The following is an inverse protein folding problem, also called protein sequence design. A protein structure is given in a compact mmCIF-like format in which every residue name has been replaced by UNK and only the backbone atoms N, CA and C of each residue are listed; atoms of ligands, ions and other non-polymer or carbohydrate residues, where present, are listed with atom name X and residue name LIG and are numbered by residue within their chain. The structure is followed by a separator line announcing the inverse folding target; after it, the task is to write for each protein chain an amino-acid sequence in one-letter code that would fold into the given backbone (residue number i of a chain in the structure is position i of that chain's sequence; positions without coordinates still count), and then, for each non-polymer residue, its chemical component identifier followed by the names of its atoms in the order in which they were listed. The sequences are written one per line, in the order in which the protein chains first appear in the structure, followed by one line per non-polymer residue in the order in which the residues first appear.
data_IF_966092861596
#
_entry.id   IF_966092861596
#
_cell.length_a   1.000
_cell.length_b   1.000
_cell.length_c   1.000
_cell.angle_alpha   90.00
_cell.angle_beta   90.00
_cell.angle_gamma   90.00
#
_symmetry.space_group_name_H-M   'P 1'
#
loop_
_entity.id
_entity.type
_entity.pdbx_description
1 polymer ?
#
# COMPACT_ATOMS: atom_id res chain seq x y z
N UNK A 1 21.69 13.46 8.84
CA UNK A 1 21.33 14.78 9.81
C UNK A 1 22.37 15.18 10.32
N UNK A 2 22.94 16.72 10.12
CA UNK A 2 23.89 17.45 10.70
C UNK A 2 22.79 17.42 12.36
N UNK A 3 23.61 17.10 13.70
CA UNK A 3 23.21 17.50 14.63
C UNK A 3 22.98 19.01 14.94
N UNK A 4 21.52 19.82 15.84
CA UNK A 4 21.48 21.23 15.53
C UNK A 4 22.82 22.28 15.93
N UNK A 5 23.96 21.43 16.45
CA UNK A 5 25.07 22.20 16.71
C UNK A 5 25.71 22.15 15.45
N UNK A 6 25.18 21.51 14.34
CA UNK A 6 25.98 22.12 12.99
C UNK A 6 27.51 20.88 12.62
N UNK A 7 27.46 19.66 14.07
CA UNK A 7 28.52 18.83 13.77
C UNK A 7 28.42 18.03 12.75
N UNK A 8 29.42 17.62 12.28
CA UNK A 8 29.58 16.52 11.24
C UNK A 8 29.33 15.09 11.62
N UNK A 9 28.09 14.72 10.70
CA UNK A 9 27.72 13.19 11.34
C UNK A 9 28.38 12.40 11.54
N UNK A 10 28.89 11.83 12.68
CA UNK A 10 29.28 11.04 13.32
C UNK A 10 29.56 9.24 12.06
N UNK A 11 30.67 8.99 11.25
CA UNK A 11 30.63 8.14 10.53
C UNK A 11 30.38 6.73 10.98
N UNK A 12 30.25 6.88 12.24
CA UNK A 12 30.50 5.42 12.88
C UNK A 12 28.64 5.05 13.09
N UNK A 13 27.71 6.09 12.75
CA UNK A 13 26.26 5.82 13.16
C UNK A 13 26.28 5.77 11.54
N UNK A 14 26.46 5.71 10.44
CA UNK A 14 25.43 5.55 9.21
C UNK A 14 25.95 4.17 9.18
N UNK A 15 24.19 3.82 8.75
CA UNK A 15 23.92 2.76 8.54
C UNK A 15 23.42 2.02 6.87
N UNK A 16 24.84 2.03 6.74
CA UNK A 16 24.83 1.92 4.65
C UNK A 16 23.94 0.39 4.83
N UNK A 17 23.02 0.51 3.73
CA UNK A 17 22.26 -0.53 3.15
C UNK A 17 22.23 -1.27 1.42
N UNK A 18 22.33 -2.10 1.41
CA UNK A 18 22.11 -2.62 0.05
C UNK A 18 21.33 -3.80 -0.37
N UNK A 19 20.40 -3.49 -1.07
CA UNK A 19 19.58 -4.84 -1.30
C UNK A 19 20.00 -5.46 -2.64
N UNK A 20 19.77 -6.71 -3.20
CA UNK A 20 19.78 -6.80 -4.85
C UNK A 20 18.26 -8.01 -4.48
N UNK A 21 17.55 -7.66 -5.46
CA UNK A 21 15.87 -8.70 -5.74
C UNK A 21 16.25 -9.20 -7.11
N UNK A 22 15.94 -10.23 -7.38
CA UNK A 22 15.88 -11.07 -8.66
C UNK A 22 14.40 -11.65 -8.16
N UNK A 23 13.61 -11.25 -9.03
CA UNK A 23 11.97 -11.57 -9.49
C UNK A 23 12.03 -12.40 -10.75
N UNK A 24 11.22 -13.31 -10.65
CA UNK A 24 11.08 -14.44 -12.39
C UNK A 24 9.61 -14.08 -12.24
N UNK A 25 8.57 -14.29 -12.76
CA UNK A 25 7.14 -14.58 -12.83
C UNK A 25 6.98 -15.64 -13.86
N UNK A 26 7.18 -16.85 -14.05
CA UNK A 26 6.19 -17.34 -15.74
C UNK A 26 4.91 -17.41 -15.69
N UNK A 27 4.51 -17.62 -16.43
CA UNK A 27 3.48 -17.79 -16.81
C UNK A 27 2.34 -18.49 -18.01
N UNK A 28 1.66 -19.54 -17.84
CA UNK A 28 1.01 -20.44 -19.43
C UNK A 28 -0.27 -20.14 -19.24
N UNK A 29 -0.69 -19.86 -20.07
CA UNK A 29 -2.66 -19.59 -19.65
C UNK A 29 -3.23 -20.24 -21.13
N UNK A 30 -4.19 -20.18 -21.36
CA UNK A 30 -4.87 -20.88 -22.52
C UNK A 30 -6.33 -20.58 -22.36
N UNK A 31 -6.67 -20.42 -23.21
CA UNK A 31 -8.59 -20.07 -23.37
C UNK A 31 -8.90 -20.86 -24.51
N UNK A 32 -10.36 -21.52 -24.22
CA UNK A 32 -11.44 -22.19 -25.17
C UNK A 32 -12.54 -21.68 -25.03
N UNK A 33 -13.43 -22.05 -25.99
CA UNK A 33 -14.23 -20.95 -25.97
C UNK A 33 -15.25 -22.02 -26.94
N UNK A 34 -16.22 -22.98 -26.18
CA UNK A 34 -17.28 -23.68 -25.70
C UNK A 34 -18.59 -23.45 -25.96
N UNK A 35 -19.36 -23.01 -27.21
CA UNK A 35 -20.91 -22.54 -27.15
C UNK A 35 -20.87 -21.47 -26.59
N UNK A 36 -21.51 -21.58 -25.72
CA UNK A 36 -21.55 -20.23 -24.51
C UNK A 36 -20.66 -20.20 -23.27
N UNK A 37 -19.74 -20.98 -22.79
CA UNK A 37 -18.58 -20.93 -22.38
C UNK A 37 -17.50 -20.78 -23.14
N UNK A 38 -16.43 -19.63 -22.02
CA UNK A 38 -15.16 -19.43 -22.45
C UNK A 38 -14.85 -19.74 -21.01
N UNK A 39 -13.49 -20.88 -20.97
CA UNK A 39 -13.02 -21.66 -20.17
C UNK A 39 -11.49 -20.58 -20.53
N UNK A 40 -11.29 -20.49 -18.83
CA UNK A 40 -9.36 -19.55 -19.22
C UNK A 40 -9.06 -20.57 -17.94
N UNK A 41 -7.65 -21.19 -17.85
CA UNK A 41 -7.18 -21.66 -17.05
C UNK A 41 -5.21 -21.39 -17.34
N UNK A 42 -4.66 -21.12 -16.37
CA UNK A 42 -3.39 -21.62 -16.59
C UNK A 42 -2.30 -21.91 -15.31
N UNK A 43 -1.25 -22.05 -15.43
CA UNK A 43 -0.14 -22.10 -14.25
C UNK A 43 1.01 -20.53 -14.12
N UNK A 44 0.87 -20.22 -12.87
CA UNK A 44 1.51 -18.93 -12.58
C UNK A 44 2.69 -18.91 -11.44
N UNK A 45 3.79 -19.13 -11.67
CA UNK A 45 4.94 -18.79 -10.80
C UNK A 45 5.32 -17.31 -10.47
N UNK A 46 5.66 -17.71 -9.11
CA UNK A 46 6.53 -16.10 -8.85
C UNK A 46 7.33 -16.36 -8.04
N UNK A 47 8.55 -16.35 -8.06
CA UNK A 47 10.20 -16.60 -7.75
C UNK A 47 10.79 -15.43 -7.09
N UNK A 48 10.99 -14.79 -6.21
CA UNK A 48 11.52 -13.76 -5.62
C UNK A 48 12.68 -14.15 -5.08
N UNK A 49 14.12 -13.78 -5.32
CA UNK A 49 15.09 -14.08 -3.91
C UNK A 49 15.51 -12.58 -3.83
N UNK A 50 15.92 -12.43 -2.28
CA UNK A 50 15.91 -10.89 -2.11
C UNK A 50 17.74 -11.25 -0.72
N UNK A 51 18.39 -10.46 -1.39
CA UNK A 51 19.66 -10.64 -0.30
C UNK A 51 19.79 -9.30 -0.49
N UNK A 52 19.71 -8.81 1.54
CA UNK A 52 20.39 -7.55 1.78
C UNK A 52 21.27 -7.54 2.38
N UNK A 53 22.37 -6.32 2.56
CA UNK A 53 23.69 -6.17 3.25
C UNK A 53 23.21 -4.47 4.27
N UNK A 54 23.31 -4.93 5.79
CA UNK A 54 23.55 -3.77 6.28
C UNK A 54 24.44 -3.93 7.53
N UNK A 55 24.80 -2.18 7.37
CA UNK A 55 25.28 -2.38 8.83
C UNK A 55 24.59 -2.02 10.54
N UNK A 56 24.96 -2.56 11.18
CA UNK A 56 24.29 -2.12 12.54
C UNK A 56 24.68 -2.19 13.61
N UNK A 57 24.20 -1.87 14.91
CA UNK A 57 25.21 -1.83 16.30
C UNK A 57 24.45 -2.47 16.85
N UNK A 58 25.25 -3.65 17.90
CA UNK A 58 24.81 -4.72 19.27
C UNK A 58 24.33 -3.08 20.11
N UNK A 59 23.41 -2.62 20.56
CA UNK A 59 22.53 -1.78 21.91
C UNK A 59 21.53 -2.34 22.45
N UNK A 60 21.08 -3.54 22.17
CA UNK A 60 20.31 -4.14 23.08
C UNK A 60 20.97 -4.48 24.70
N UNK A 61 19.61 -4.50 25.25
CA UNK A 61 19.97 -4.43 26.96
C UNK A 61 20.71 -5.76 27.62
N UNK A 62 20.19 -6.81 26.92
CA UNK A 62 20.86 -8.17 27.24
C UNK A 62 21.83 -8.37 26.70
N UNK A 63 22.67 -7.60 25.15
CA UNK A 63 23.99 -8.12 24.65
C UNK A 63 25.29 -6.82 25.00
N UNK A 64 24.91 -6.21 26.72
CA UNK A 64 25.84 -5.02 27.18
C UNK A 64 27.02 -6.21 27.38
N UNK A 65 27.25 -7.23 27.96
CA UNK A 65 28.40 -8.02 28.16
C UNK A 65 29.09 -8.93 26.90
N UNK A 66 28.49 -8.22 25.48
CA UNK A 66 28.80 -8.69 24.32
C UNK A 66 30.26 -7.77 24.11
N UNK A 67 31.36 -8.75 23.89
CA UNK A 67 32.87 -7.95 23.11
C UNK A 67 32.40 -6.86 22.55
N UNK A 68 31.78 -6.86 21.42
CA UNK A 68 31.21 -6.01 20.36
C UNK A 68 30.15 -5.23 20.58
N UNK A 69 29.32 -4.90 21.74
CA UNK A 69 28.33 -4.25 22.00
C UNK A 69 28.98 -2.39 21.89
N UNK A 70 27.97 -1.91 21.34
CA UNK A 70 28.56 -0.53 20.77
C UNK A 70 29.60 -0.39 19.42
N UNK A 71 29.33 -2.23 19.00
CA UNK A 71 30.65 -1.87 17.70
C UNK A 71 29.52 -2.28 16.63
N UNK A 72 29.54 -1.23 15.38
CA UNK A 72 29.20 -1.52 14.23
C UNK A 72 29.48 -3.01 13.44
N UNK A 73 28.38 -4.01 13.26
CA UNK A 73 28.92 -5.28 12.66
C UNK A 73 28.21 -5.21 11.29
N UNK A 74 28.37 -6.55 10.25
CA UNK A 74 27.47 -6.38 8.95
C UNK A 74 26.29 -7.71 9.40
N UNK A 75 24.86 -7.42 8.67
CA UNK A 75 24.26 -8.60 8.42
C UNK A 75 23.80 -8.93 7.29
N UNK A 76 23.94 -10.01 6.96
CA UNK A 76 23.42 -10.19 5.84
C UNK A 76 22.25 -10.96 5.83
N UNK A 77 21.36 -10.46 4.99
CA UNK A 77 19.87 -11.25 5.06
C UNK A 77 19.61 -12.40 3.70
N UNK A 78 19.37 -12.88 3.91
CA UNK A 78 18.59 -14.08 2.53
C UNK A 78 17.29 -14.21 2.51
N UNK A 79 16.14 -13.59 1.74
CA UNK A 79 14.63 -13.96 1.65
C UNK A 79 14.52 -14.21 0.59
N UNK A 80 13.76 -15.29 0.33
CA UNK A 80 12.91 -15.84 -0.85
C UNK A 80 10.84 -15.98 -0.88
N UNK A 81 10.70 -15.90 -1.11
CA UNK A 81 9.13 -15.92 -1.68
C UNK A 81 9.25 -16.76 -2.92
N UNK A 82 8.17 -18.10 -2.61
CA UNK A 82 8.10 -18.69 -3.80
C UNK A 82 6.81 -19.04 -3.52
N UNK A 83 5.98 -19.17 -5.13
CA UNK A 83 4.73 -19.26 -5.17
C UNK A 83 4.38 -20.00 -6.74
N UNK A 84 3.62 -20.88 -6.66
CA UNK A 84 3.07 -21.37 -7.64
C UNK A 84 1.43 -21.61 -7.57
N UNK A 85 0.70 -21.53 -8.58
CA UNK A 85 -0.43 -21.18 -8.60
C UNK A 85 -1.20 -21.90 -10.09
N UNK A 86 -2.36 -22.57 -9.58
CA UNK A 86 -3.13 -23.33 -10.60
C UNK A 86 -4.24 -23.00 -10.81
N UNK A 87 -5.14 -22.02 -11.46
CA UNK A 87 -6.25 -21.69 -12.06
C UNK A 87 -6.91 -22.30 -13.23
N UNK A 88 -8.76 -22.16 -12.88
CA UNK A 88 -9.31 -21.99 -14.20
C UNK A 88 -10.39 -21.60 -13.46
N UNK A 89 -11.36 -20.80 -14.64
CA UNK A 89 -12.45 -20.09 -14.47
C UNK A 89 -13.50 -20.44 -15.96
N UNK A 90 -14.52 -20.35 -15.51
CA UNK A 90 -15.68 -20.25 -17.01
C UNK A 90 -16.56 -19.00 -17.00
N UNK A 91 -16.23 -18.41 -17.85
CA UNK A 91 -17.48 -17.41 -18.45
C UNK A 91 -18.47 -17.90 -19.20
N UNK A 92 -19.46 -18.20 -18.32
CA UNK A 92 -20.57 -18.74 -18.73
C UNK A 92 -21.62 -17.53 -19.20
N UNK A 93 -22.13 -17.78 -20.43
CA UNK A 93 -23.26 -16.82 -20.77
C UNK A 93 -24.44 -17.47 -20.59
N UNK A 94 -25.05 -17.77 -19.32
CA UNK A 94 -26.49 -18.68 -19.34
C UNK A 94 -27.30 -17.86 -20.06
N UNK A 95 -27.61 -16.77 -20.42
CA UNK A 95 -28.60 -15.83 -21.37
C UNK A 95 -28.11 -14.48 -21.80
N UNK A 96 -28.19 -14.34 -23.06
CA UNK A 96 -27.96 -13.10 -23.46
C UNK A 96 -28.00 -11.86 -22.54
N UNK A 97 -28.62 -11.98 -21.56
CA UNK A 97 -28.17 -10.74 -20.46
C UNK A 97 -27.22 -11.42 -19.35
N UNK A 98 -27.05 -12.43 -18.82
CA UNK A 98 -26.60 -12.93 -17.82
C UNK A 98 -25.29 -13.78 -18.27
N UNK A 99 -24.16 -13.36 -17.35
CA UNK A 99 -22.77 -13.90 -17.34
C UNK A 99 -22.78 -14.19 -16.18
N UNK A 100 -21.94 -15.50 -15.89
CA UNK A 100 -21.89 -15.82 -14.75
C UNK A 100 -19.97 -16.59 -14.50
N UNK A 101 -19.58 -15.86 -13.83
CA UNK A 101 -18.18 -16.25 -13.79
C UNK A 101 -17.25 -17.22 -12.47
N UNK A 102 -17.56 -18.63 -12.58
CA UNK A 102 -16.59 -19.10 -11.24
C UNK A 102 -15.55 -19.19 -11.51
N UNK A 103 -14.74 -19.47 -10.52
CA UNK A 103 -13.24 -19.74 -11.03
C UNK A 103 -13.10 -20.31 -9.48
N UNK A 104 -11.99 -21.03 -9.45
CA UNK A 104 -10.86 -21.46 -8.40
C UNK A 104 -9.56 -21.13 -8.73
N UNK A 105 -8.78 -20.90 -7.69
CA UNK A 105 -7.01 -20.74 -7.74
C UNK A 105 -6.66 -21.76 -6.55
N UNK A 106 -5.60 -22.36 -6.81
CA UNK A 106 -5.52 -23.30 -5.65
C UNK A 106 -3.30 -22.87 -5.55
N UNK A 107 -2.56 -22.46 -5.08
CA UNK A 107 -1.40 -21.93 -5.09
C UNK A 107 -0.91 -22.60 -3.39
N UNK A 108 0.73 -22.95 -4.17
CA UNK A 108 1.40 -23.37 -2.94
C UNK A 108 2.10 -21.92 -3.05
N UNK A 109 2.50 -22.17 -1.63
CA UNK A 109 3.75 -20.89 -0.68
C UNK A 109 5.07 -21.25 -0.21
N UNK A 110 5.76 -21.15 -0.54
CA UNK A 110 7.17 -21.40 0.06
C UNK A 110 7.71 -19.73 0.43
N UNK A 111 7.79 -19.37 1.88
CA UNK A 111 8.83 -18.38 2.27
C UNK A 111 9.55 -18.21 3.14
N UNK A 112 10.50 -16.93 3.46
CA UNK A 112 11.13 -17.36 4.51
C UNK A 112 12.16 -16.80 4.61
N UNK A 113 13.41 -16.31 5.31
CA UNK A 113 14.07 -15.55 5.70
C UNK A 113 15.40 -15.84 6.48
N UNK A 114 16.39 -15.93 6.47
CA UNK A 114 17.72 -16.63 7.03
C UNK A 114 19.00 -15.20 7.39
N UNK A 115 19.80 -15.08 8.27
CA UNK A 115 20.48 -13.83 8.40
C UNK A 115 22.04 -14.71 9.29
N UNK A 116 23.01 -13.74 8.54
CA UNK A 116 24.31 -14.15 9.05
C UNK A 116 24.37 -12.76 9.25
N UNK A 117 25.38 -13.14 10.25
CA UNK A 117 26.49 -11.44 10.96
C UNK A 117 27.65 -11.65 11.45
N UNK A 118 28.51 -10.90 10.97
CA UNK A 118 29.67 -10.74 11.00
C UNK A 118 30.50 -11.04 12.70
N UNK A 119 29.55 -10.82 13.65
CA UNK A 119 29.97 -10.25 14.96
C UNK A 119 29.08 -11.80 15.55
N UNK A 120 29.24 -12.65 16.52
CA UNK A 120 28.22 -13.52 17.32
C UNK A 120 27.14 -12.75 18.24
N UNK A 121 25.98 -12.56 17.62
CA UNK A 121 24.66 -11.47 18.44
C UNK A 121 23.16 -13.06 18.66
N UNK A 122 22.86 -12.84 19.47
CA UNK A 122 21.55 -13.13 19.60
C UNK A 122 20.60 -14.09 18.44
N UNK A 123 20.39 -15.00 18.63
CA UNK A 123 19.75 -15.94 17.38
C UNK A 123 18.57 -15.16 17.20
N UNK A 124 18.02 -15.04 18.73
CA UNK A 124 16.30 -14.11 18.49
C UNK A 124 16.35 -13.00 18.10
N UNK A 125 17.40 -11.70 18.21
CA UNK A 125 17.60 -10.54 17.05
C UNK A 125 17.18 -10.80 16.01
N UNK A 126 17.64 -11.95 15.02
CA UNK A 126 17.74 -11.92 13.87
C UNK A 126 17.12 -13.55 13.38
N UNK A 127 15.81 -13.90 13.82
CA UNK A 127 15.43 -15.26 13.85
C UNK A 127 15.19 -15.74 12.47
N UNK A 128 15.52 -16.83 12.09
CA UNK A 128 15.02 -18.06 10.85
C UNK A 128 13.52 -17.88 11.07
N UNK A 129 12.98 -17.14 9.84
CA UNK A 129 11.62 -18.20 9.43
C UNK A 129 11.42 -18.40 8.00
N UNK A 130 10.56 -19.28 8.47
CA UNK A 130 10.16 -20.40 7.52
C UNK A 130 8.92 -20.06 7.41
N UNK A 131 7.94 -20.47 5.89
CA UNK A 131 6.61 -20.21 5.97
C UNK A 131 6.47 -21.58 4.26
N UNK A 132 5.10 -22.26 4.66
CA UNK A 132 4.71 -23.35 3.69
C UNK A 132 3.20 -23.49 4.00
N UNK A 133 2.42 -23.34 2.83
CA UNK A 133 1.21 -23.22 3.13
C UNK A 133 0.60 -23.63 0.89
N UNK A 134 -0.36 -24.51 1.03
CA UNK A 134 -1.12 -24.73 0.04
C UNK A 134 -2.58 -24.02 0.60
N UNK A 135 -2.89 -23.24 -0.56
CA UNK A 135 -3.87 -22.35 -0.49
C UNK A 135 -5.55 -22.62 -1.56
N UNK A 136 -6.44 -22.66 -1.68
CA UNK A 136 -7.66 -22.52 -2.15
C UNK A 136 -8.19 -21.52 -2.34
N UNK A 137 -8.57 -20.94 -3.18
CA UNK A 137 -9.01 -19.03 -3.86
C UNK A 137 -9.87 -19.23 -4.47
N UNK A 138 -11.42 -19.84 -3.89
CA UNK A 138 -12.73 -19.83 -5.18
C UNK A 138 -12.92 -18.18 -5.13
N UNK A 139 -13.42 -17.84 -6.09
CA UNK A 139 -14.49 -16.94 -6.98
C UNK A 139 -15.44 -16.96 -7.61
N UNK A 140 -16.86 -15.80 -7.63
CA UNK A 140 -17.47 -16.11 -8.09
C UNK A 140 -18.09 -14.31 -8.89
N UNK A 141 -18.36 -14.44 -9.65
CA UNK A 141 -18.67 -13.08 -10.21
C UNK A 141 -20.44 -13.34 -10.96
N UNK A 142 -20.83 -12.25 -11.03
CA UNK A 142 -22.15 -12.31 -11.95
C UNK A 142 -21.96 -11.02 -12.76
N UNK A 143 -22.69 -10.73 -14.05
CA UNK A 143 -23.01 -9.19 -14.59
C UNK A 143 -24.72 -10.13 -15.18
N UNK A 144 -25.00 -9.19 -15.25
CA UNK A 144 -26.33 -8.90 -15.53
C UNK A 144 -26.88 -7.95 -15.74
N UNK A 145 -26.93 -7.76 -17.51
CA UNK A 145 -27.73 -6.75 -18.37
C UNK A 145 -29.24 -6.08 -17.93
N UNK A 146 -29.64 -5.74 -17.25
CA UNK A 146 -30.98 -4.62 -16.87
C UNK A 146 -31.98 -4.45 -18.04
N UNK A 147 -30.94 -3.51 -18.90
CA UNK A 147 -31.36 -3.12 -19.99
C UNK A 147 -29.99 -2.53 -20.97
N UNK A 148 -30.11 -2.55 -22.40
CA UNK A 148 -28.44 -2.00 -23.02
C UNK A 148 -28.00 -0.84 -22.79
N UNK A 149 -28.38 -0.04 -21.38
CA UNK A 149 -27.73 0.74 -20.85
C UNK A 149 -27.36 0.69 -19.60
N UNK A 150 -27.81 -0.26 -18.58
CA UNK A 150 -27.42 -0.79 -17.39
C UNK A 150 -27.05 -2.39 -16.82
N UNK A 151 -25.87 -2.16 -16.58
CA UNK A 151 -25.30 -3.20 -16.08
C UNK A 151 -25.12 -3.65 -14.87
N UNK A 152 -25.53 -4.52 -14.14
CA UNK A 152 -25.19 -4.84 -12.59
C UNK A 152 -23.88 -5.52 -12.82
N UNK A 153 -23.64 -5.62 -11.69
CA UNK A 153 -22.19 -6.90 -11.06
C UNK A 153 -22.27 -6.95 -9.96
N UNK A 154 -22.17 -7.75 -9.39
CA UNK A 154 -21.78 -8.51 -8.09
C UNK A 154 -20.44 -9.69 -7.79
N UNK A 155 -19.47 -9.24 -7.14
CA UNK A 155 -18.80 -10.76 -7.13
C UNK A 155 -18.02 -10.52 -5.48
N UNK A 156 -18.16 -12.30 -5.51
CA UNK A 156 -17.25 -13.05 -3.86
C UNK A 156 -15.87 -13.27 -4.15
N UNK A 157 -14.82 -13.10 -3.48
CA UNK A 157 -13.13 -13.51 -3.84
C UNK A 157 -12.87 -13.82 -2.55
N UNK A 158 -11.85 -14.87 -2.72
CA UNK A 158 -10.67 -15.07 -1.98
C UNK A 158 -9.66 -14.82 -2.22
N UNK A 159 -8.77 -14.38 -1.15
CA UNK A 159 -7.01 -14.10 -1.00
C UNK A 159 -6.19 -14.27 -0.06
N UNK A 160 -5.14 -15.06 -0.16
CA UNK A 160 -3.75 -15.49 0.82
C UNK A 160 -2.66 -14.36 0.28
N UNK A 161 -2.13 -13.92 1.22
CA UNK A 161 -0.73 -13.07 1.75
C UNK A 161 0.24 -14.33 2.81
N UNK A 162 1.19 -14.53 2.38
CA UNK A 162 2.29 -15.36 2.81
C UNK A 162 3.24 -14.45 3.97
N UNK A 163 3.51 -14.41 5.00
CA UNK A 163 4.00 -13.62 6.18
C UNK A 163 5.28 -13.09 5.68
N UNK A 164 6.51 -13.73 4.86
CA UNK A 164 8.06 -13.32 4.80
C UNK A 164 8.48 -13.72 3.77
N UNK A 165 9.27 -12.56 2.97
CA UNK A 165 9.95 -13.14 1.88
C UNK A 165 9.79 -11.54 1.15
N UNK A 166 9.49 -10.27 1.45
CA UNK A 166 8.84 -9.18 0.81
C UNK A 166 10.04 -8.06 0.96
N UNK A 167 10.15 -7.30 -0.12
CA UNK A 167 10.95 -6.24 0.11
C UNK A 167 10.39 -5.23 0.64
N UNK A 168 9.39 -5.16 1.24
CA UNK A 168 8.33 -4.21 1.77
C UNK A 168 9.15 -3.52 3.03
N UNK A 169 10.17 -4.45 3.85
CA UNK A 169 10.50 -4.07 4.88
C UNK A 169 11.29 -2.49 5.10
N UNK A 170 10.57 -1.91 6.22
CA UNK A 170 11.50 -0.61 6.30
C UNK A 170 13.09 -0.62 6.26
N UNK A 171 13.55 -0.16 5.48
CA UNK A 171 15.05 -0.17 5.77
C UNK A 171 15.72 1.36 6.44
N UNK A 172 16.43 0.51 6.71
CA UNK A 172 17.20 1.51 8.04
C UNK A 172 18.13 2.76 7.19
N UNK A 173 18.57 2.53 5.61
CA UNK A 173 19.03 3.35 4.87
C UNK A 173 18.23 4.71 5.21
N UNK A 174 16.90 4.93 5.07
CA UNK A 174 16.03 5.71 5.33
C UNK A 174 15.57 6.53 7.05
N UNK A 175 16.41 6.34 6.95
CA UNK A 175 15.94 6.45 8.82
C UNK A 175 15.00 5.99 9.78
N UNK A 176 14.64 4.91 9.02
CA UNK A 176 13.62 4.19 9.58
C UNK A 176 14.34 3.35 10.48
N UNK A 177 13.23 2.87 11.67
CA UNK A 177 13.46 2.43 12.95
C UNK A 177 13.73 0.94 12.09
N UNK A 178 14.42 -0.21 12.67
CA UNK A 178 14.03 -1.43 12.54
C UNK A 178 13.06 -1.96 12.89
N UNK A 179 12.67 -3.19 12.04
CA UNK A 179 11.42 -4.28 12.65
C UNK A 179 11.86 -5.29 12.66
N UNK A 180 11.61 -5.83 13.76
CA UNK A 180 11.80 -7.31 14.03
C UNK A 180 10.62 -8.22 13.62
N UNK A 181 10.70 -9.41 13.14
CA UNK A 181 9.78 -10.75 12.76
C UNK A 181 9.99 -11.72 13.47
N UNK A 182 8.83 -11.70 13.88
CA UNK A 182 8.17 -13.22 14.12
C UNK A 182 8.50 -14.26 13.18
N UNK A 183 9.09 -15.88 13.80
CA UNK A 183 8.81 -16.53 13.57
C UNK A 183 7.71 -17.07 12.89
N UNK A 184 6.61 -16.89 13.92
CA UNK A 184 5.59 -17.52 14.24
C UNK A 184 4.30 -16.65 13.61
N UNK A 185 4.67 -15.62 12.45
CA UNK A 185 3.70 -14.84 11.48
C UNK A 185 2.61 -16.33 10.85
N UNK A 186 1.49 -15.83 11.17
CA UNK A 186 0.50 -16.26 9.98
C UNK A 186 0.27 -15.90 8.63
N UNK A 187 -0.01 -16.45 7.79
CA UNK A 187 -0.40 -15.83 6.19
C UNK A 187 -2.21 -15.25 6.47
N UNK A 188 -2.24 -13.76 6.16
CA UNK A 188 -3.15 -13.22 6.36
C UNK A 188 -4.09 -13.21 5.19
N UNK A 189 -5.09 -13.80 5.48
CA UNK A 189 -6.36 -14.85 4.28
C UNK A 189 -7.44 -12.74 4.11
N UNK A 190 -7.66 -12.74 3.08
CA UNK A 190 -8.96 -11.90 2.23
C UNK A 190 -10.53 -12.74 2.00
N UNK A 191 -11.41 -11.89 2.22
CA UNK A 191 -12.47 -11.88 1.47
C UNK A 191 -13.02 -11.00 1.33
N UNK A 192 -13.32 -10.82 -0.45
CA UNK A 192 -13.99 -9.27 -1.17
C UNK A 192 -15.51 -9.64 -1.19
N UNK A 193 -16.15 -8.51 -1.15
CA UNK A 193 -17.46 -8.44 -2.14
C UNK A 193 -17.70 -7.21 -2.57
N UNK A 194 -18.06 -7.24 -3.82
CA UNK A 194 -18.22 -6.46 -4.53
C UNK A 194 -19.79 -6.07 -5.32
N UNK A 195 -20.26 -5.01 -4.86
CA UNK A 195 -21.51 -4.91 -5.73
C UNK A 195 -21.51 -3.71 -6.94
N UNK A 196 -21.87 -3.71 -8.21
CA UNK A 196 -21.59 -2.39 -8.74
C UNK A 196 -23.38 -2.29 -9.88
N UNK A 197 -23.46 -0.89 -10.15
CA UNK A 197 -24.06 -0.91 -11.20
C UNK A 197 -23.54 0.39 -12.41
N UNK A 198 -23.73 -0.07 -13.43
CA UNK A 198 -22.95 1.00 -14.51
C UNK A 198 -23.79 1.19 -15.42
N UNK A 199 -24.38 2.95 -15.85
CA UNK A 199 -25.20 3.10 -16.44
C UNK A 199 -24.70 4.07 -18.03
N UNK A 200 -24.70 3.54 -19.07
CA UNK A 200 -23.99 4.29 -19.96
C UNK A 200 -25.04 4.84 -20.74
N UNK A 201 -24.89 5.81 -21.65
CA UNK A 201 -25.85 6.82 -21.98
C UNK A 201 -24.74 7.18 -23.47
N UNK A 202 -25.25 7.87 -24.53
CA UNK A 202 -24.50 8.47 -25.87
C UNK A 202 -23.65 9.05 -25.56
N UNK A 203 -24.02 9.92 -24.34
CA UNK A 203 -22.91 11.45 -23.82
C UNK A 203 -22.49 11.05 -22.27
N UNK A 204 -22.98 9.98 -21.92
CA UNK A 204 -22.82 9.66 -19.69
C UNK A 204 -22.52 8.42 -19.99
N UNK A 205 -21.96 8.47 -18.66
CA UNK A 205 -21.00 7.25 -18.33
C UNK A 205 -21.34 7.53 -16.39
N UNK A 206 -22.18 6.50 -15.79
CA UNK A 206 -21.99 6.64 -14.29
C UNK A 206 -21.70 5.28 -13.69
N UNK A 207 -20.96 5.28 -12.32
CA UNK A 207 -21.18 4.12 -12.00
C UNK A 207 -20.86 4.48 -10.57
N UNK A 208 -21.25 3.05 -10.08
CA UNK A 208 -20.92 2.95 -8.51
C UNK A 208 -20.43 1.61 -8.10
N UNK A 209 -19.75 1.26 -7.47
CA UNK A 209 -19.31 0.12 -6.95
C UNK A 209 -19.17 0.02 -5.12
N UNK A 210 -20.18 -0.20 -4.49
CA UNK A 210 -19.85 -0.82 -3.11
C UNK A 210 -19.08 -2.06 -2.60
N UNK A 211 -17.98 -1.35 -2.00
CA UNK A 211 -17.09 -3.21 -1.71
C UNK A 211 -17.25 -2.94 -0.10
N UNK A 212 -16.42 -4.03 0.07
CA UNK A 212 -15.93 -4.67 1.16
C UNK A 212 -14.96 -5.62 1.43
N UNK A 213 -13.88 -5.76 2.23
CA UNK A 213 -12.97 -6.45 2.59
C UNK A 213 -12.77 -6.81 3.64
N UNK A 214 -12.87 -8.58 3.87
CA UNK A 214 -12.51 -8.72 5.53
C UNK A 214 -11.13 -9.57 5.69
N UNK A 215 -10.49 -9.09 6.54
CA UNK A 215 -8.85 -9.43 6.34
C UNK A 215 -9.08 -10.34 8.03
N UNK A 216 -8.10 -11.15 8.23
CA UNK A 216 -8.09 -12.09 8.67
C UNK A 216 -6.75 -12.09 9.38
N UNK A 217 -6.51 -12.27 10.35
CA UNK A 217 -4.68 -12.15 10.68
C UNK A 217 -4.04 -11.50 9.79
N UNK A 218 -4.55 -9.99 9.71
CA UNK A 218 -3.50 -8.71 9.36
C UNK A 218 -2.36 -8.99 9.68
N UNK A 219 -1.25 -8.95 9.13
CA UNK A 219 0.11 -8.33 9.43
C UNK A 219 0.39 -7.15 9.52
N UNK A 220 0.46 -6.33 10.14
CA UNK A 220 1.37 -5.00 10.11
C UNK A 220 2.93 -4.85 11.24
N UNK A 221 3.37 -3.88 10.78
CA UNK A 221 4.30 -3.62 12.01
C UNK A 221 3.58 -2.80 13.53
N UNK A 222 3.70 -3.15 14.22
CA UNK A 222 3.24 -2.02 15.66
C UNK A 222 4.56 -2.26 16.79
N UNK A 223 4.70 -1.10 17.73
CA UNK A 223 5.67 -0.63 18.72
C UNK A 223 6.45 -2.21 19.30
N UNK A 224 7.35 -2.67 19.01
CA UNK A 224 7.94 -3.73 19.88
C UNK A 224 7.98 -3.77 21.22
N UNK A 225 7.44 -5.11 21.43
CA UNK A 225 7.01 -5.78 22.81
C UNK A 225 8.32 -5.43 24.08
N UNK A 226 8.16 -5.71 25.14
CA UNK A 226 9.71 -5.13 26.00
C UNK A 226 10.79 -6.45 25.37
N UNK A 227 10.17 -7.63 25.09
CA UNK A 227 11.47 -8.73 24.27
C UNK A 227 11.81 -8.24 23.56
N UNK A 228 11.19 -8.18 22.29
CA UNK A 228 11.34 -7.43 21.18
C UNK A 228 12.77 -5.62 21.19
N UNK A 229 12.42 -5.42 22.32
CA UNK A 229 12.86 -4.01 22.27
C UNK A 229 14.23 -3.86 23.08
N UNK A 230 14.07 -5.36 23.68
CA UNK A 230 16.01 -5.78 24.36
C UNK A 230 16.67 -5.71 23.40
N UNK A 231 16.29 -6.18 21.94
CA UNK A 231 17.62 -6.71 20.73
C UNK A 231 17.52 -5.29 20.05
N UNK A 232 17.31 -3.99 20.91
CA UNK A 232 17.58 -2.55 19.96
C UNK A 232 16.26 -2.39 18.72
N UNK A 233 15.61 -3.37 19.30
CA UNK A 233 13.88 -3.19 18.14
C UNK A 233 13.00 -1.93 18.56
N UNK A 234 12.46 -1.01 17.34
CA UNK A 234 11.55 -0.08 17.90
C UNK A 234 10.43 -0.68 17.36
N UNK A 235 9.99 -1.38 16.31
CA UNK A 235 8.58 -2.25 15.77
C UNK A 235 9.00 -3.33 15.54
N UNK A 236 8.04 -4.02 15.52
CA UNK A 236 7.94 -5.57 15.12
C UNK A 236 6.45 -5.77 13.88
N UNK A 237 7.10 -6.97 13.25
CA UNK A 237 5.93 -6.91 12.61
C UNK A 237 5.03 -8.38 13.19
N UNK A 238 3.96 -8.15 13.59
CA UNK A 238 2.92 -9.56 13.92
C UNK A 238 1.68 -9.40 13.16
N UNK A 239 1.10 -10.58 13.65
CA UNK A 239 -0.63 -10.49 13.15
C UNK A 239 -1.68 -9.66 14.20
N UNK A 240 -1.67 -8.22 13.83
CA UNK A 240 -2.04 -7.27 15.05
C UNK A 240 -3.68 -7.83 15.05
N UNK A 241 -4.80 -7.95 14.27
CA UNK A 241 -5.76 -8.62 14.41
C UNK A 241 -6.57 -8.76 13.35
N UNK A 242 -7.86 -9.32 12.97
CA UNK A 242 -8.90 -9.38 12.22
C UNK A 242 -9.16 -8.27 11.53
N UNK A 243 -9.55 -7.71 10.02
CA UNK A 243 -9.80 -6.13 10.18
C UNK A 243 -10.58 -6.16 9.04
N UNK A 244 -11.60 -5.17 8.90
CA UNK A 244 -11.96 -4.57 7.10
C UNK A 244 -12.14 -3.43 6.97
N UNK A 245 -12.00 -3.85 5.11
CA UNK A 245 -11.82 -2.09 4.43
C UNK A 245 -13.42 -2.44 3.89
N UNK A 246 -14.28 -0.97 3.49
CA UNK A 246 -15.24 -1.34 3.02
C UNK A 246 -15.59 0.27 2.49
N UNK A 247 -16.29 0.73 1.60
CA UNK A 247 -16.37 1.64 1.27
C UNK A 247 -17.43 2.18 -0.20
N UNK A 248 -17.55 2.90 -0.88
CA UNK A 248 -18.34 3.23 -2.06
C UNK A 248 -17.70 4.02 -2.85
N UNK A 249 -17.57 3.74 -3.92
CA UNK A 249 -16.87 4.45 -5.25
C UNK A 249 -17.91 4.86 -6.68
N UNK A 250 -17.61 6.15 -6.50
CA UNK A 250 -18.84 6.98 -7.48
C UNK A 250 -17.70 7.32 -9.05
N UNK A 251 -18.37 6.94 -9.91
CA UNK A 251 -17.66 7.31 -11.52
C UNK A 251 -18.54 8.21 -12.40
N UNK A 252 -17.98 9.30 -13.09
CA UNK A 252 -19.18 9.84 -13.86
C UNK A 252 -18.08 10.26 -14.85
N UNK A 253 -18.31 10.36 -15.77
CA UNK A 253 -17.89 10.68 -17.34
C UNK A 253 -18.94 11.35 -18.51
N UNK A 254 -18.46 12.45 -18.89
CA UNK A 254 -19.83 13.27 -19.54
C UNK A 254 -18.87 13.63 -20.92
N UNK A 255 -18.83 13.66 -22.24
CA UNK A 255 -19.23 14.26 -23.40
C UNK A 255 -20.10 15.79 -22.72
N UNK A 256 -19.44 16.70 -22.59
CA UNK A 256 -20.52 18.09 -22.04
C UNK A 256 -20.86 19.10 -23.56
N UNK A 257 -20.27 18.58 -24.36
CA UNK A 257 -19.76 19.72 -25.61
C UNK A 257 -18.99 19.16 -26.48
N UNK A 258 -18.95 19.56 -27.95
CA UNK A 258 -17.45 19.09 -28.80
C UNK A 258 -16.82 19.29 -28.43
N UNK A 259 -15.74 18.34 -28.86
CA UNK A 259 -14.30 18.02 -27.88
C UNK A 259 -14.25 18.67 -26.55
N UNK A 260 -15.23 18.74 -25.48
CA UNK A 260 -15.31 18.91 -24.29
C UNK A 260 -15.47 17.46 -23.26
N UNK A 261 -14.80 16.87 -22.94
CA UNK A 261 -14.70 15.70 -22.07
C UNK A 261 -14.46 15.90 -20.45
N UNK A 262 -15.26 15.34 -19.29
CA UNK A 262 -15.37 15.89 -18.13
C UNK A 262 -15.49 14.31 -17.41
N UNK A 263 -14.26 13.78 -16.80
CA UNK A 263 -14.52 13.01 -15.99
C UNK A 263 -14.47 13.34 -14.30
N UNK A 264 -15.15 12.66 -13.39
CA UNK A 264 -14.99 12.44 -11.86
C UNK A 264 -15.17 11.13 -11.40
N UNK A 265 -14.09 10.44 -10.28
CA UNK A 265 -14.20 9.55 -9.67
C UNK A 265 -14.10 9.98 -8.45
N UNK A 266 -14.73 9.16 -7.17
CA UNK A 266 -14.81 9.34 -5.94
C UNK A 266 -14.94 8.38 -4.98
N UNK A 267 -14.11 7.91 -3.87
CA UNK A 267 -14.01 6.99 -3.13
C UNK A 267 -14.53 7.46 -1.71
N UNK A 268 -15.14 7.02 -1.13
CA UNK A 268 -15.09 6.79 0.16
C UNK A 268 -14.67 5.99 0.59
N UNK A 269 -13.98 6.08 2.02
CA UNK A 269 -13.64 4.56 2.31
C UNK A 269 -13.01 4.22 3.88
N UNK A 270 -13.47 3.31 4.46
CA UNK A 270 -13.55 3.21 5.74
C UNK A 270 -12.51 1.90 5.85
N UNK A 271 -10.93 1.53 7.02
CA UNK A 271 -10.45 0.58 7.17
C UNK A 271 -10.48 0.33 9.04
N UNK A 272 -10.64 -0.64 9.36
CA UNK A 272 -11.07 -0.73 10.84
C UNK A 272 -10.48 -2.05 11.16
N UNK A 273 -9.81 -1.74 11.85
CA UNK A 273 -9.66 -3.37 13.17
C UNK A 273 -10.76 -3.75 13.75
N UNK A 274 -11.01 -5.16 14.34
CA UNK A 274 -12.07 -5.88 14.88
C UNK A 274 -11.75 -4.87 16.15
N UNK A 275 -10.78 -4.81 16.98
CA UNK A 275 -10.74 -4.27 18.24
C UNK A 275 -9.77 -3.12 18.61
N UNK A 276 -9.96 -2.16 19.21
CA UNK A 276 -8.67 -1.28 19.54
C UNK A 276 -7.25 -2.16 19.89
N UNK A 277 -6.61 -1.01 19.49
CA UNK A 277 -4.82 -1.11 19.59
C UNK A 277 -4.76 -0.35 21.27
N UNK A 278 -4.34 -1.75 22.27
CA UNK A 278 -3.59 -1.37 23.17
C UNK A 278 -2.64 -0.42 23.52
N UNK A 279 -1.40 -1.05 22.44
CA UNK A 279 -0.33 -0.26 22.41
C UNK A 279 -0.28 1.31 22.18
N UNK A 280 -1.38 1.80 21.36
CA UNK A 280 -1.46 3.13 20.72
C UNK A 280 -1.59 4.09 21.78
N UNK A 281 -3.08 3.35 23.03
CA UNK A 281 -2.39 4.16 23.86
C UNK A 281 -3.80 3.68 24.86
N UNK A 282 -3.23 3.12 26.36
CA UNK A 282 -3.68 2.23 27.08
C UNK A 282 -4.73 3.96 28.13
N UNK A 283 -6.14 3.42 28.27
CA UNK A 283 -6.30 4.51 29.19
C UNK A 283 -6.53 4.43 30.77
N UNK A 284 -5.46 3.55 30.93
CA UNK A 284 -5.47 3.27 32.20
C UNK A 284 -3.59 3.85 32.48
N UNK A 285 -3.15 4.31 31.53
CA UNK A 285 -1.39 5.54 31.55
C UNK A 285 -2.19 6.44 31.82
N UNK A 286 -1.02 6.46 33.54
CA UNK A 286 -1.56 7.69 33.83
C UNK A 286 -1.18 9.17 33.37
N UNK A 287 -0.38 9.17 32.12
CA UNK A 287 -0.45 9.81 31.13
C UNK A 287 -1.41 10.44 30.39
N UNK A 288 -2.16 9.63 30.33
CA UNK A 288 -3.64 9.94 29.63
C UNK A 288 -4.57 11.23 30.35
N UNK A 289 -3.71 11.21 31.68
CA UNK A 289 -4.98 12.15 32.68
C UNK A 289 -4.42 13.81 32.40
N UNK A 290 -2.90 13.15 32.20
CA UNK A 290 -2.05 14.90 31.67
C UNK A 290 -2.46 15.51 30.47
N UNK A 291 -2.87 14.57 29.48
CA UNK A 291 -2.84 14.56 27.91
C UNK A 291 -4.18 14.15 27.68
N UNK A 292 -5.06 14.56 28.12
CA UNK A 292 -6.37 14.10 27.15
C UNK A 292 -6.28 13.99 25.85
N UNK A 293 -5.71 14.53 24.85
CA UNK A 293 -5.74 14.07 23.89
C UNK A 293 -5.31 12.54 23.31
N UNK A 294 -4.78 11.65 24.55
CA UNK A 294 -4.55 10.29 24.19
C UNK A 294 -5.84 9.42 24.24
N UNK A 295 -7.04 9.86 24.79
CA UNK A 295 -7.99 8.98 25.00
C UNK A 295 -8.80 9.56 23.71
N UNK A 296 -8.37 10.43 22.65
CA UNK A 296 -9.06 9.85 21.25
C UNK A 296 -8.11 9.41 20.49
N UNK A 297 -7.04 9.03 21.17
CA UNK A 297 -6.28 8.37 20.33
C UNK A 297 -7.08 6.77 20.39
N UNK A 298 -6.85 6.35 21.98
CA UNK A 298 -7.88 5.21 21.76
C UNK A 298 -8.58 4.52 21.09
N UNK A 299 -9.35 5.81 21.05
CA UNK A 299 -10.86 5.67 20.08
C UNK A 299 -10.46 5.73 18.79
N UNK A 300 -9.46 5.79 18.32
CA UNK A 300 -9.23 6.15 16.73
C UNK A 300 -7.85 4.71 16.38
N UNK A 301 -7.37 3.82 17.83
CA UNK A 301 -6.75 2.98 17.65
C UNK A 301 -7.37 1.87 16.74
N UNK A 302 -8.20 1.67 16.42
CA UNK A 302 -9.32 0.83 15.43
C UNK A 302 -9.08 1.43 14.17
N UNK A 303 -8.86 2.32 13.82
CA UNK A 303 -8.17 2.76 12.48
C UNK A 303 -7.01 2.32 11.72
N UNK A 304 -7.19 1.73 10.34
CA UNK A 304 -5.65 1.36 9.80
C UNK A 304 -5.66 2.94 9.61
N UNK A 305 -4.31 2.93 10.22
CA UNK A 305 -3.28 3.67 9.54
C UNK A 305 -2.73 3.81 7.88
N UNK A 306 -2.26 5.13 7.60
CA UNK A 306 -1.90 5.42 5.84
C UNK A 306 -3.01 4.98 4.78
N UNK A 307 -4.53 4.70 5.43
CA UNK A 307 -5.18 4.63 4.37
C UNK A 307 -6.67 5.84 4.66
N UNK A 308 -6.50 6.83 3.44
CA UNK A 308 -7.44 8.04 3.17
C UNK A 308 -8.98 7.52 3.27
N UNK A 309 -9.62 8.42 4.21
CA UNK A 309 -11.23 7.66 4.16
C UNK A 309 -11.74 8.41 2.82
N UNK A 310 -11.21 8.80 1.97
CA UNK A 310 -11.66 9.50 0.78
C UNK A 310 -10.53 10.15 -0.07
N UNK A 311 -10.75 9.59 -1.45
CA UNK A 311 -10.28 9.95 -2.63
C UNK A 311 -10.78 10.47 -3.62
N UNK A 312 -10.29 11.06 -4.64
CA UNK A 312 -11.07 11.38 -5.84
C UNK A 312 -9.93 11.71 -6.90
N UNK A 313 -10.82 12.22 -8.46
CA UNK A 313 -9.78 12.59 -8.96
C UNK A 313 -11.15 12.99 -10.18
N UNK A 314 -10.53 14.26 -10.69
CA UNK A 314 -11.59 15.29 -11.82
C UNK A 314 -10.52 15.23 -12.79
N UNK A 315 -10.92 14.99 -14.01
CA UNK A 315 -10.34 15.14 -15.25
C UNK A 315 -11.39 16.02 -16.38
N UNK A 316 -10.55 16.75 -16.90
CA UNK A 316 -11.43 17.86 -17.63
C UNK A 316 -10.51 17.95 -19.34
N UNK A 317 -10.61 17.69 -20.09
CA UNK A 317 -10.17 17.47 -21.80
C UNK A 317 -10.90 18.19 -22.46
N UNK A 318 -10.47 19.41 -23.03
CA UNK A 318 -10.53 20.17 -24.24
C UNK A 318 -9.92 20.01 -25.30
N UNK A 319 -10.18 19.27 -26.45
CA UNK A 319 -9.28 19.43 -28.02
C UNK A 319 -9.88 19.90 -29.12
N UNK A 320 -10.06 21.64 -29.45
CA UNK A 320 -10.36 22.14 -30.20
C UNK A 320 -8.86 22.11 -31.01
N UNK A 321 -9.60 21.28 -32.31
CA UNK A 321 -8.60 21.14 -33.97
C UNK A 321 -7.11 20.63 -33.63
N UNK A 322 -6.24 21.57 -33.18
CA UNK A 322 -4.89 20.85 -33.56
C UNK A 322 -4.30 21.09 -31.66
N UNK A 323 -5.12 21.46 -31.01
CA UNK A 323 -5.31 21.91 -29.48
C UNK A 323 -5.31 21.08 -28.66
N UNK A 324 -4.60 20.83 -27.48
CA UNK A 324 -4.99 20.07 -26.48
C UNK A 324 -4.90 20.75 -25.00
N UNK A 325 -6.26 21.12 -24.27
CA UNK A 325 -6.26 21.10 -22.88
C UNK A 325 -6.72 20.72 -22.07
N UNK A 326 -5.50 20.07 -21.13
CA UNK A 326 -6.33 19.10 -19.91
C UNK A 326 -5.78 19.85 -18.50
N UNK A 327 -6.88 19.90 -17.67
CA UNK A 327 -6.66 19.99 -15.95
C UNK A 327 -7.26 18.63 -15.47
N UNK A 328 -6.12 18.28 -14.85
CA UNK A 328 -6.28 17.27 -13.35
C UNK A 328 -6.38 16.93 -12.32
N UNK A 329 -7.00 16.62 -11.19
CA UNK A 329 -6.79 16.92 -9.64
C UNK A 329 -6.88 15.97 -9.05
N UNK A 330 -6.07 15.34 -8.40
CA UNK A 330 -6.33 14.46 -7.29
C UNK A 330 -6.85 14.71 -5.82
N UNK A 331 -7.65 13.92 -5.09
CA UNK A 331 -7.97 14.43 -3.94
C UNK A 331 -7.86 13.75 -2.95
N UNK A 332 -6.73 13.68 -1.99
CA UNK A 332 -6.27 12.73 -0.45
C UNK A 332 -7.08 13.18 0.55
N UNK A 333 -8.13 12.46 0.97
CA UNK A 333 -8.64 12.93 2.30
C UNK A 333 -8.02 12.70 3.43
N UNK A 334 -8.27 12.86 4.60
CA UNK A 334 -7.70 12.54 5.93
C UNK A 334 -7.20 10.92 5.94
N UNK A 335 -6.06 10.66 6.82
CA UNK A 335 -5.99 9.36 6.87
C UNK A 335 -5.22 9.40 8.84
N UNK A 336 -5.17 8.48 9.23
CA UNK A 336 -4.03 8.28 10.49
C UNK A 336 -3.10 7.92 9.80
N UNK A 337 -1.97 8.65 10.67
CA UNK A 337 -0.24 8.11 10.62
C UNK A 337 -0.05 7.75 11.78
N UNK A 338 0.73 6.42 11.42
CA UNK A 338 1.51 6.84 12.84
C UNK A 338 2.54 7.78 13.58
N UNK A 339 3.09 8.40 14.65
CA UNK A 339 3.43 9.31 14.80
C UNK A 339 4.15 9.68 16.27
N UNK A 340 5.28 9.85 16.45
CA UNK A 340 5.93 9.77 17.57
C UNK A 340 6.23 11.72 17.79
N UNK A 341 5.58 12.56 18.60
CA UNK A 341 5.71 13.96 18.98
C UNK A 341 6.48 13.84 20.74
N UNK A 342 7.91 14.24 20.29
CA UNK A 342 8.22 14.72 21.59
C UNK A 342 7.87 16.13 22.03
N UNK A 343 7.29 17.31 21.06
CA UNK A 343 6.95 17.88 21.47
C UNK A 343 5.67 17.76 22.72
N UNK A 344 4.77 17.10 22.57
CA UNK A 344 3.69 16.97 23.23
C UNK A 344 3.66 16.59 24.86
N UNK A 345 5.48 16.28 25.17
CA UNK A 345 5.50 15.20 26.44
C UNK A 345 4.70 13.77 26.15
N UNK A 346 4.86 13.48 25.57
CA UNK A 346 3.55 12.36 25.04
C UNK A 346 4.49 11.38 23.86
N UNK A 347 4.42 10.19 23.72
CA UNK A 347 4.87 9.51 22.70
C UNK A 347 2.86 9.41 21.71
N UNK A 348 2.83 10.09 21.41
CA UNK A 348 1.29 10.23 21.09
C UNK A 348 1.52 9.39 19.12
N UNK A 349 0.86 8.54 19.42
CA UNK A 349 0.83 7.45 18.66
C UNK A 349 0.10 7.41 16.91
N UNK A 350 -1.04 8.06 17.20
CA UNK A 350 -1.91 8.54 15.64
C UNK A 350 -1.87 9.89 15.79
N UNK A 351 -1.83 10.38 14.62
CA UNK A 351 -1.92 11.56 13.94
C UNK A 351 -2.84 11.65 12.55
N UNK A 352 -3.59 12.59 13.07
CA UNK A 352 -4.46 12.77 11.84
C UNK A 352 -4.51 14.00 10.73
N UNK A 353 -4.02 13.19 9.47
CA UNK A 353 -3.71 14.46 8.01
C UNK A 353 -4.92 15.49 7.95
N UNK A 354 -4.47 15.94 7.14
CA UNK A 354 -5.96 17.62 6.19
C UNK A 354 -5.49 16.37 5.46
N UNK A 355 -6.53 16.95 4.81
CA UNK A 355 -7.27 16.83 2.98
C UNK A 355 -7.11 17.70 2.63
N UNK A 356 -6.41 17.38 1.38
CA UNK A 356 -6.03 18.13 0.75
C UNK A 356 -5.89 17.82 -1.11
N UNK A 357 -5.72 18.79 -1.88
CA UNK A 357 -6.37 18.76 -3.64
C UNK A 357 -4.88 19.42 -4.51
N UNK A 358 -4.56 18.38 -5.39
CA UNK A 358 -3.46 18.76 -5.98
C UNK A 358 -4.24 18.83 -7.66
N UNK A 359 -3.38 19.96 -7.92
CA UNK A 359 -3.88 20.55 -9.73
C UNK A 359 -3.29 20.28 -10.01
N UNK A 360 -3.38 19.90 -11.84
CA UNK A 360 -1.86 19.73 -13.02
C UNK A 360 -2.74 19.72 -14.12
N UNK A 361 -1.80 20.60 -14.57
CA UNK A 361 -2.71 21.49 -15.85
C UNK A 361 -1.51 21.04 -17.15
N UNK A 362 -2.39 20.99 -18.52
CA UNK A 362 -1.12 20.37 -19.73
C UNK A 362 -1.59 21.63 -21.00
N UNK A 363 -1.24 21.80 -21.60
CA UNK A 363 -1.54 22.57 -23.28
C UNK A 363 -0.62 21.80 -24.30
N UNK A 364 -1.34 21.81 -25.47
CA UNK A 364 -0.60 21.20 -26.11
C UNK A 364 -0.68 21.56 -27.63
N UNK A 365 -0.31 21.80 -28.77
CA UNK A 365 -0.34 22.07 -30.04
C UNK A 365 0.25 21.18 -31.20
N UNK A 366 -0.70 20.47 -31.67
CA UNK A 366 -0.09 19.61 -33.21
C UNK A 366 0.12 20.75 -33.89
N UNK A 367 1.75 20.56 -34.85
CA UNK A 367 2.00 21.03 -35.72
C UNK A 367 2.12 19.75 -36.96
N UNK A 368 1.48 19.65 -38.05
CA UNK A 368 1.85 18.25 -38.80
C UNK A 368 2.15 16.74 -37.36
N UNK A 369 3.74 16.54 -37.68
CA UNK A 369 4.08 15.17 -36.98
C UNK A 369 4.56 15.71 -35.87
N UNK A 370 4.72 17.00 -35.36
CA UNK A 370 5.62 17.20 -34.19
C UNK A 370 3.96 18.06 -33.05
N UNK A 371 4.59 18.00 -31.83
CA UNK A 371 3.36 18.04 -30.57
C UNK A 371 4.48 18.95 -29.81
N UNK A 372 4.09 20.40 -29.86
CA UNK A 372 4.80 21.05 -28.52
C UNK A 372 3.83 20.81 -27.59
N UNK A 373 4.12 21.06 -26.46
CA UNK A 373 3.19 20.93 -25.18
C UNK A 373 4.53 21.54 -23.83
N UNK A 374 3.38 22.16 -22.81
CA UNK A 374 3.78 22.50 -21.78
C UNK A 374 2.86 22.77 -20.30
N UNK A 375 2.57 22.11 -19.52
CA UNK A 375 2.45 22.08 -18.57
C UNK A 375 2.87 22.18 -16.74
N UNK A 376 1.90 22.43 -15.76
CA UNK A 376 2.62 22.23 -14.06
C UNK A 376 2.00 21.11 -13.40
N UNK A 377 2.52 20.57 -12.79
CA UNK A 377 1.82 19.70 -11.61
C UNK A 377 2.41 20.65 -10.23
N UNK A 378 0.63 19.98 -9.59
CA UNK A 378 0.62 20.94 -8.13
C UNK A 378 0.60 22.70 -8.19
N UNK A 379 0.22 22.98 -9.36
CA UNK A 379 -0.16 24.56 -9.65
C UNK A 379 -0.05 25.36 -8.77
N UNK A 380 -1.11 25.12 -7.31
CA UNK A 380 -1.33 25.89 -6.65
C UNK A 380 0.23 25.70 -5.43
N UNK A 381 1.37 24.95 -5.51
CA UNK A 381 2.12 24.71 -5.14
C UNK A 381 2.14 24.28 -3.20
N UNK A 382 1.10 23.03 -2.94
CA UNK A 382 0.34 22.36 -2.02
C UNK A 382 2.09 21.46 -1.40
N UNK A 383 2.22 21.95 -0.29
CA UNK A 383 3.28 21.48 0.33
C UNK A 383 2.57 20.88 1.74
N UNK A 384 3.29 19.33 2.33
CA UNK A 384 2.62 19.68 3.89
C UNK A 384 3.79 20.28 4.78
N UNK A 385 2.80 19.99 6.10
CA UNK A 385 3.47 21.02 6.54
C UNK A 385 4.92 20.66 7.02
N UNK A 386 4.72 21.71 7.37
CA UNK A 386 7.04 21.96 7.01
C UNK A 386 7.47 21.64 8.72
N UNK A 387 6.96 21.22 9.87
CA UNK A 387 7.52 20.80 11.18
C UNK A 387 7.60 19.32 10.94
N UNK A 388 7.10 18.61 9.70
CA UNK A 388 7.44 16.97 9.74
C UNK A 388 7.85 16.48 8.37
N UNK A 389 8.61 17.58 7.31
CA UNK A 389 8.93 17.29 6.10
C UNK A 389 10.73 16.88 6.34
N UNK A 390 11.00 16.54 7.24
CA UNK A 390 12.35 15.85 7.41
C UNK A 390 12.11 13.99 8.63
N UNK A 391 11.06 14.17 9.02
CA UNK A 391 10.84 12.75 9.45
C UNK A 391 9.82 11.76 8.23
N UNK A 392 10.52 10.77 7.62
CA UNK A 392 9.86 10.12 6.23
C UNK A 392 8.57 9.32 7.04
N UNK A 393 8.22 9.11 8.68
CA UNK A 393 6.93 8.55 8.57
C UNK A 393 6.53 9.63 8.38
N UNK A 394 6.51 10.96 8.44
CA UNK A 394 5.70 11.48 8.34
C UNK A 394 5.11 12.64 7.21
N UNK A 395 5.73 11.59 5.93
CA UNK A 395 5.58 11.74 4.54
C UNK A 395 4.49 11.39 4.14
N UNK A 396 2.97 12.04 3.94
CA UNK A 396 2.04 11.73 3.76
C UNK A 396 1.35 12.89 2.13
N UNK A 397 2.50 13.78 1.67
CA UNK A 397 1.46 14.88 0.60
C UNK A 397 3.69 15.03 -0.02
N UNK A 398 2.92 16.15 -1.02
CA UNK A 398 4.22 16.60 -1.73
C UNK A 398 4.83 17.34 -0.71
N UNK A 399 6.63 17.19 -0.91
CA UNK A 399 7.11 18.37 -0.24
C UNK A 399 7.98 19.28 -1.38
N UNK A 400 7.63 19.77 -2.22
CA UNK A 400 8.30 20.33 -3.59
C UNK A 400 6.67 20.91 -3.99
N UNK A 401 6.84 22.30 -4.32
CA UNK A 401 5.60 22.88 -4.51
C UNK A 401 5.58 22.56 -6.34
N UNK A 402 5.50 23.85 -6.53
CA UNK A 402 4.46 23.70 -8.13
C UNK A 402 5.98 23.08 -9.44
N UNK A 403 5.65 22.48 -10.47
CA UNK A 403 6.83 21.59 -10.91
C UNK A 403 6.02 21.66 -12.55
N UNK A 404 7.10 23.14 -12.80
CA UNK A 404 6.62 23.26 -14.75
C UNK A 404 7.53 22.67 -15.64
N UNK A 405 6.83 22.19 -16.34
CA UNK A 405 7.82 21.27 -17.59
C UNK A 405 7.34 21.98 -19.44
N UNK A 406 8.19 21.75 -20.34
CA UNK A 406 7.65 21.97 -21.55
C UNK A 406 8.25 20.64 -22.86
N UNK A 407 8.11 20.04 -23.11
CA UNK A 407 8.73 19.21 -24.33
C UNK A 407 8.01 19.02 -25.56
N UNK A 408 8.51 18.67 -26.41
CA UNK A 408 8.60 18.03 -28.09
C UNK A 408 7.94 16.52 -28.27
N UNK A 409 6.88 16.55 -28.69
CA UNK A 409 6.47 14.80 -29.42
C UNK A 409 7.09 15.07 -30.65
N UNK A 410 7.66 14.14 -31.82
CA UNK A 410 7.74 13.69 -32.46
C UNK A 410 7.02 12.48 -33.35
N UNK A 411 5.99 12.18 -33.75
CA UNK A 411 5.21 11.22 -34.58
C UNK A 411 6.54 10.81 -36.20
N UNK A 412 7.10 9.94 -35.96
CA UNK A 412 7.71 9.15 -36.84
C UNK A 412 6.57 8.59 -37.99
#
# INVERSE_FOLDING_TARGET
HPDEDGAEPDVSMMRPYIAKENTVTPSLTFTSILGNHTLLGGVQGYFTRLRETGLYVISAEDEKTSPYYGVPYTSIGKKHADEVGFFIQDEWNVTQKLTVVPGIRVDSHSSGEEYATSVKVSDSAFPTTKFSKTTVNPRIAIKYEVTPSLVLRANIGTGFRAPYGFSEDLHLCSGSPRVWKSSNLKGERAISYNLSADYYAKKYQFSINIFRTNLKDKIQFSPADDEVKKFGYSYQWENVDDAYVQGVELGAKANLFRNFNAGINWTFNQGKFKHERADWSDPNDETVKEFPQRLQYAKDSRNISRFPAMTGDIDLDYTPGTWSFSLTSSLQGRMYIDYNSEDDGATSKIKKTNTFMLFNCRAAKRFGMCTVYAGAKNIFSYIQDEKHTDDAAFMYAPVYGATWYVGLSVKL
#
